data_IF_761648991811
#
_entry.id   IF_761648991811
#
_cell.length_a   1.000
_cell.length_b   1.000
_cell.length_c   1.000
_cell.angle_alpha   90.00
_cell.angle_beta   90.00
_cell.angle_gamma   90.00
#
_symmetry.space_group_name_H-M   'P 1'
#
loop_
_entity.id
_entity.type
_entity.pdbx_description
1 polymer ?
#
# COMPACT_ATOMS: atom_id res chain seq x y z
N UNK A 1 -28.04 2.41 -0.28
CA UNK A 1 -27.16 2.25 -0.34
C UNK A 1 -26.39 0.97 -0.05
N UNK A 2 -26.25 0.76 -1.28
CA UNK A 2 -25.89 -1.22 -1.08
C UNK A 2 -24.56 -1.61 -0.41
N UNK A 3 -24.14 -2.11 0.29
CA UNK A 3 -22.29 -2.33 0.70
C UNK A 3 -22.04 -3.05 -0.43
N UNK A 4 -20.72 -2.54 -0.64
CA UNK A 4 -20.09 -3.14 -1.69
C UNK A 4 -19.48 -4.41 -1.96
N UNK A 5 -19.78 -5.30 -0.73
CA UNK A 5 -19.16 -6.61 -0.23
C UNK A 5 -20.41 -7.50 0.11
N UNK A 6 -20.86 -7.70 0.47
CA UNK A 6 -22.63 -8.54 0.70
C UNK A 6 -23.75 -7.84 -0.20
N UNK A 7 -23.63 -7.03 -0.99
CA UNK A 7 -24.53 -6.44 -1.78
C UNK A 7 -26.19 -6.10 -1.04
N UNK A 8 -25.87 -6.10 0.38
CA UNK A 8 -27.58 -6.38 0.99
C UNK A 8 -27.67 -4.51 0.76
N UNK A 9 -29.24 -4.07 0.92
CA UNK A 9 -29.10 -2.56 0.55
C UNK A 9 -30.12 -2.22 2.20
N UNK A 10 -29.70 -1.55 2.95
CA UNK A 10 -30.62 -1.22 4.23
C UNK A 10 -29.39 -1.05 5.37
N UNK A 11 -28.59 -1.53 5.44
CA UNK A 11 -27.66 -1.95 6.60
C UNK A 11 -26.36 -1.30 6.48
N UNK A 12 -26.24 0.17 6.28
CA UNK A 12 -25.25 1.52 6.22
C UNK A 12 -25.42 2.19 7.16
N UNK A 13 -24.79 2.58 8.52
CA UNK A 13 -24.55 3.42 9.35
C UNK A 13 -23.37 4.52 9.14
N UNK A 14 -23.68 5.74 9.01
CA UNK A 14 -22.20 6.38 8.52
C UNK A 14 -21.58 6.78 10.16
N UNK A 15 -20.62 6.45 9.95
CA UNK A 15 -19.70 6.34 11.28
C UNK A 15 -18.97 8.06 11.53
N UNK A 16 -18.52 8.72 10.25
CA UNK A 16 -17.96 9.90 10.28
C UNK A 16 -17.61 10.39 9.40
N UNK A 17 -17.51 12.12 9.24
CA UNK A 17 -16.93 12.44 8.16
C UNK A 17 -15.29 12.28 7.88
N UNK A 18 -14.99 11.75 6.48
CA UNK A 18 -13.52 11.95 6.28
C UNK A 18 -13.14 13.14 6.46
N UNK A 19 -12.22 13.70 7.34
CA UNK A 19 -11.74 14.94 7.69
C UNK A 19 -9.83 14.68 7.27
N UNK A 20 -9.68 15.30 6.24
CA UNK A 20 -8.37 15.95 5.69
C UNK A 20 -7.86 17.27 6.00
N UNK A 21 -6.65 17.28 7.17
CA UNK A 21 -6.76 19.01 8.08
C UNK A 21 -5.70 19.60 6.90
N UNK A 22 -4.68 18.88 6.08
CA UNK A 22 -3.55 19.24 5.31
C UNK A 22 -3.84 19.97 4.20
N UNK A 23 -4.73 19.61 3.72
CA UNK A 23 -5.06 20.29 2.00
C UNK A 23 -6.19 20.61 1.87
N UNK A 24 -6.41 21.45 0.73
CA UNK A 24 -7.95 21.39 0.35
C UNK A 24 -8.51 20.41 -0.31
N UNK A 25 -8.67 19.19 0.40
CA UNK A 25 -9.54 18.36 -0.11
C UNK A 25 -10.78 17.90 -0.48
N UNK A 26 -11.68 19.12 -0.34
CA UNK A 26 -12.51 19.32 -1.08
C UNK A 26 -12.69 18.79 -2.61
N UNK A 27 -11.88 19.37 -3.23
CA UNK A 27 -11.48 19.45 -4.45
C UNK A 27 -11.20 17.89 -5.20
N UNK A 28 -10.94 16.69 -4.00
CA UNK A 28 -10.36 15.38 -4.37
C UNK A 28 -11.38 14.87 -3.47
N UNK A 29 -11.68 14.47 -2.54
CA UNK A 29 -12.28 14.09 -1.66
C UNK A 29 -13.73 14.29 -1.08
N UNK A 30 -14.01 15.08 -2.07
CA UNK A 30 -15.54 16.27 -1.74
C UNK A 30 -16.63 15.10 -1.23
N UNK A 31 -17.07 15.58 0.15
CA UNK A 31 -17.85 14.96 0.41
C UNK A 31 -18.35 13.01 0.77
N UNK A 32 -16.92 13.12 1.32
CA UNK A 32 -16.30 11.57 1.08
C UNK A 32 -16.89 11.45 3.14
N UNK A 33 -17.77 9.99 2.88
CA UNK A 33 -18.06 9.58 4.54
C UNK A 33 -17.79 8.10 4.65
N UNK A 34 -17.47 7.79 5.79
CA UNK A 34 -17.21 6.19 6.29
C UNK A 34 -18.16 6.12 6.82
N UNK A 35 -19.06 4.88 6.15
CA UNK A 35 -20.24 3.61 6.30
C UNK A 35 -19.47 2.31 6.95
N UNK A 36 -20.28 1.93 7.93
CA UNK A 36 -20.42 0.92 8.06
C UNK A 36 -21.55 -0.28 7.78
N UNK A 37 -21.42 -1.31 7.18
CA UNK A 37 -22.33 -2.29 7.18
C UNK A 37 -23.03 -3.13 8.36
N UNK A 38 -24.00 -2.87 8.63
CA UNK A 38 -24.43 -3.82 9.78
C UNK A 38 -24.56 -5.64 9.66
N UNK A 39 -24.37 -6.11 8.62
CA UNK A 39 -24.29 -6.55 8.71
C UNK A 39 -23.09 -7.50 7.91
N UNK A 40 -22.45 -7.54 7.55
CA UNK A 40 -21.15 -7.96 7.72
C UNK A 40 -19.84 -7.31 8.09
N UNK A 41 -19.97 -6.12 8.92
CA UNK A 41 -19.10 -5.48 9.69
C UNK A 41 -18.10 -4.36 8.53
N UNK A 42 -18.05 -4.87 7.54
CA UNK A 42 -17.12 -3.97 6.58
C UNK A 42 -17.32 -2.59 6.43
N UNK A 43 -16.12 -1.36 6.75
CA UNK A 43 -16.34 -0.28 6.44
C UNK A 43 -15.74 0.61 5.44
N UNK A 44 -16.49 1.44 4.43
CA UNK A 44 -16.13 1.70 3.36
C UNK A 44 -16.32 3.42 3.34
N UNK A 45 -15.76 4.31 2.38
CA UNK A 45 -15.61 5.61 1.96
C UNK A 45 -16.72 5.61 1.03
N UNK A 46 -17.91 6.24 0.88
CA UNK A 46 -18.38 6.61 0.01
C UNK A 46 -19.28 8.23 0.30
N UNK A 47 -19.73 9.52 -1.22
CA UNK A 47 -19.31 8.45 -2.56
C UNK A 47 -17.73 8.09 -2.79
N UNK A 48 -16.99 7.38 -3.22
CA UNK A 48 -15.37 7.20 -4.04
C UNK A 48 -15.58 8.46 -4.94
N UNK A 49 -14.34 8.88 -4.61
CA UNK A 49 -13.66 9.71 -5.53
C UNK A 49 -13.26 9.18 -6.74
N UNK A 50 -13.12 9.71 -7.75
CA UNK A 50 -13.23 9.49 -9.28
C UNK A 50 -11.53 9.34 -9.30
N UNK A 51 -11.83 8.14 -9.87
CA UNK A 51 -10.31 7.45 -10.25
C UNK A 51 -9.54 8.53 -10.72
N UNK A 52 -9.51 9.59 -11.80
CA UNK A 52 -8.43 10.16 -12.34
C UNK A 52 -8.27 11.05 -10.85
N UNK A 53 -8.87 11.68 -9.97
CA UNK A 53 -8.46 12.63 -9.07
C UNK A 53 -7.89 12.02 -7.58
N UNK A 54 -7.92 10.46 -7.52
CA UNK A 54 -7.40 9.45 -7.07
C UNK A 54 -5.70 9.37 -7.94
N UNK A 55 -5.56 9.15 -8.77
CA UNK A 55 -4.47 8.95 -9.54
C UNK A 55 -3.52 10.28 -9.29
N UNK A 56 -4.10 11.22 -9.47
CA UNK A 56 -3.72 13.03 -9.49
C UNK A 56 -2.84 13.05 -8.00
N UNK A 57 -4.12 12.45 -7.20
CA UNK A 57 -3.17 12.80 -5.78
C UNK A 57 -2.35 11.75 -5.61
N UNK A 58 -2.15 10.42 -5.35
CA UNK A 58 -0.97 9.65 -6.15
C UNK A 58 0.31 10.01 -6.40
N UNK A 59 0.03 10.50 -7.61
CA UNK A 59 0.88 10.98 -8.30
C UNK A 59 1.73 12.10 -7.50
N UNK A 60 1.02 12.77 -7.18
CA UNK A 60 1.76 14.73 -6.99
C UNK A 60 1.12 15.28 -5.88
N UNK A 61 0.64 14.49 -4.83
CA UNK A 61 0.32 15.23 -3.72
C UNK A 61 0.08 14.54 -2.31
N UNK A 62 0.19 13.22 -2.51
CA UNK A 62 0.31 12.37 -1.22
C UNK A 62 1.43 12.58 -0.93
N UNK A 63 2.79 12.47 -1.49
CA UNK A 63 4.15 12.67 -0.34
C UNK A 63 4.65 13.60 -0.04
N UNK A 64 3.55 14.99 -0.81
CA UNK A 64 4.19 16.11 -0.17
C UNK A 64 3.43 16.09 1.42
N UNK A 65 2.47 15.47 1.73
CA UNK A 65 1.74 15.43 3.09
C UNK A 65 2.77 14.43 3.77
N UNK A 66 2.97 13.08 3.28
CA UNK A 66 3.18 11.62 3.97
C UNK A 66 5.02 11.99 3.45
N UNK A 67 5.77 13.06 3.82
CA UNK A 67 7.06 13.29 3.56
C UNK A 67 7.81 11.93 3.68
N UNK A 68 8.66 11.59 2.79
CA UNK A 68 9.47 9.64 2.66
C UNK A 68 10.72 10.16 3.76
N UNK A 69 10.38 9.05 4.59
CA UNK A 69 11.72 8.92 5.72
C UNK A 69 12.92 9.59 5.27
N UNK A 70 13.53 10.16 6.85
CA UNK A 70 14.56 10.69 6.07
C UNK A 70 15.68 9.89 5.58
N UNK A 71 16.17 8.73 5.57
CA UNK A 71 16.58 8.24 4.74
C UNK A 71 16.98 8.11 3.11
N UNK A 72 15.43 8.69 2.55
CA UNK A 72 15.24 8.72 1.17
C UNK A 72 15.93 9.88 0.93
N UNK A 73 15.60 11.01 1.75
CA UNK A 73 16.46 11.94 1.28
C UNK A 73 17.86 12.83 1.39
N UNK A 74 18.37 11.78 2.44
CA UNK A 74 19.55 12.06 2.57
C UNK A 74 20.62 10.70 2.32
N UNK A 75 19.62 9.70 1.47
CA UNK A 75 20.88 8.81 1.16
C UNK A 75 21.79 7.97 1.64
N UNK A 76 20.99 8.13 2.93
CA UNK A 76 21.84 7.49 4.12
C UNK A 76 21.40 5.94 4.53
N UNK A 77 22.09 4.97 3.86
CA UNK A 77 21.89 3.77 4.02
C UNK A 77 22.40 2.99 5.38
N UNK A 78 23.07 3.53 6.46
CA UNK A 78 22.79 3.30 7.80
C UNK A 78 21.57 3.45 8.38
N UNK A 79 21.12 4.60 7.96
CA UNK A 79 19.52 5.00 8.56
C UNK A 79 18.57 3.99 7.94
N UNK A 80 18.62 3.62 6.61
CA UNK A 80 18.34 3.00 5.91
C UNK A 80 17.96 1.54 6.35
N UNK A 81 19.23 0.97 6.33
CA UNK A 81 19.02 -0.11 7.21
C UNK A 81 18.75 -0.34 7.93
N UNK A 82 18.64 0.54 9.78
CA UNK A 82 17.79 0.37 10.90
C UNK A 82 16.81 0.75 10.43
N UNK A 83 16.58 1.34 9.87
CA UNK A 83 14.91 1.76 9.58
C UNK A 83 14.03 0.09 9.42
N UNK A 84 14.66 -0.41 8.04
CA UNK A 84 13.97 -1.47 7.80
C UNK A 84 14.47 -3.14 8.95
N UNK A 85 15.22 -3.07 9.65
CA UNK A 85 15.76 -3.43 10.61
C UNK A 85 14.28 -3.29 12.04
N UNK A 86 14.55 -2.64 12.07
CA UNK A 86 13.49 -2.05 13.48
C UNK A 86 11.71 -2.34 12.65
N UNK A 87 11.62 -1.92 12.03
CA UNK A 87 10.35 -1.28 11.11
C UNK A 87 9.66 -2.79 10.86
N UNK A 88 10.66 -3.67 9.98
CA UNK A 88 9.93 -4.70 9.36
C UNK A 88 9.95 -6.56 10.39
N UNK A 89 11.13 -6.16 11.10
CA UNK A 89 11.34 -6.94 11.88
C UNK A 89 10.06 -7.89 12.30
N UNK A 90 9.04 -7.41 13.24
CA UNK A 90 7.99 -7.62 13.70
C UNK A 90 6.85 -8.27 12.42
N UNK A 91 6.91 -7.76 11.46
CA UNK A 91 6.72 -8.20 10.37
C UNK A 91 6.48 -9.47 9.37
N UNK A 92 8.01 -9.66 9.67
CA UNK A 92 8.28 -10.90 9.38
C UNK A 92 8.35 -12.22 10.27
N UNK A 93 8.52 -11.64 11.49
CA UNK A 93 8.28 -12.67 12.58
C UNK A 93 6.91 -13.23 12.35
N UNK A 94 5.91 -11.84 12.48
CA UNK A 94 4.27 -12.40 12.26
C UNK A 94 4.21 -13.19 11.00
N UNK A 95 4.55 -13.04 9.89
CA UNK A 95 4.84 -13.68 8.74
C UNK A 95 4.91 -15.36 8.57
N UNK A 96 6.50 -15.14 9.20
CA UNK A 96 7.04 -16.48 9.48
C UNK A 96 6.24 -17.89 10.38
N UNK A 97 5.22 -17.22 11.27
CA UNK A 97 4.24 -18.13 12.16
C UNK A 97 2.85 -18.38 11.32
N UNK A 98 2.39 -17.63 9.92
CA UNK A 98 1.64 -18.11 9.44
C UNK A 98 2.06 -19.13 8.15
N UNK A 99 3.41 -18.85 7.52
CA UNK A 99 3.95 -19.27 6.08
C UNK A 99 5.22 -19.30 6.21
N UNK A 100 5.91 -20.80 5.55
CA UNK A 100 7.09 -21.10 5.20
C UNK A 100 7.59 -20.04 4.53
N UNK A 101 8.33 -18.84 4.72
CA UNK A 101 8.42 -18.36 4.06
C UNK A 101 10.36 -18.35 2.81
N UNK A 102 10.67 -19.59 3.06
CA UNK A 102 11.76 -20.36 2.54
C UNK A 102 11.38 -21.17 0.97
N UNK A 103 9.90 -21.11 1.13
CA UNK A 103 9.36 -21.32 0.28
C UNK A 103 8.87 -20.57 -1.35
N UNK A 104 8.91 -19.50 -1.00
CA UNK A 104 8.25 -18.13 -1.90
C UNK A 104 9.09 -18.40 -2.58
N UNK A 105 9.03 -18.28 -3.72
CA UNK A 105 9.61 -17.52 -4.96
C UNK A 105 8.75 -16.22 -5.71
N UNK A 106 7.81 -16.24 -5.63
CA UNK A 106 7.03 -14.59 -6.19
C UNK A 106 6.58 -13.81 -5.07
N UNK A 107 6.92 -12.78 -5.09
CA UNK A 107 5.79 -11.73 -4.10
C UNK A 107 5.42 -11.04 -4.69
N UNK A 108 4.08 -10.23 -4.82
CA UNK A 108 3.30 -9.42 -5.14
C UNK A 108 2.96 -8.39 -4.18
N UNK A 109 3.66 -7.10 -4.03
CA UNK A 109 3.32 -6.10 -3.35
C UNK A 109 2.63 -5.07 -3.66
N UNK A 110 0.79 -4.45 -3.42
CA UNK A 110 0.13 -4.10 -3.96
C UNK A 110 0.33 -2.43 -3.21
N UNK A 111 0.44 -1.45 -4.03
CA UNK A 111 0.84 -0.13 -3.61
C UNK A 111 2.25 -0.22 -2.54
N UNK A 112 2.88 -0.75 -3.47
CA UNK A 112 4.35 -0.87 -2.22
C UNK A 112 4.96 0.53 -1.59
N UNK A 113 4.43 1.03 -2.04
CA UNK A 113 5.23 2.94 -1.59
C UNK A 113 7.10 2.58 -1.88
N UNK A 114 7.69 2.35 -0.47
CA UNK A 114 9.24 2.06 -0.71
C UNK A 114 9.71 0.73 -0.57
N UNK A 115 8.33 -0.59 -0.95
CA UNK A 115 8.77 -1.72 -0.67
C UNK A 115 9.29 -2.35 0.27
N UNK A 116 9.66 -1.86 1.66
CA UNK A 116 10.02 -2.34 2.56
C UNK A 116 10.31 -3.70 2.85
N UNK A 117 8.93 -4.12 3.26
CA UNK A 117 8.21 -5.63 3.40
C UNK A 117 8.99 -6.68 2.43
N UNK A 118 8.37 -6.13 1.09
CA UNK A 118 8.96 -7.30 0.33
C UNK A 118 10.72 -7.74 0.54
N UNK A 119 11.39 -5.77 0.22
CA UNK A 119 13.02 -5.85 0.69
C UNK A 119 13.47 -6.66 1.43
N UNK A 120 12.95 -6.11 2.85
CA UNK A 120 13.70 -7.22 3.69
C UNK A 120 13.09 -8.30 3.71
N UNK A 121 12.44 -9.37 3.22
CA UNK A 121 12.34 -10.44 2.73
C UNK A 121 13.06 -10.86 1.66
N UNK A 122 13.21 -10.35 0.45
CA UNK A 122 14.43 -10.38 0.04
C UNK A 122 16.09 -10.41 0.44
N UNK A 123 16.26 -9.65 1.21
CA UNK A 123 17.61 -9.54 2.11
C UNK A 123 17.82 -10.81 2.90
N UNK A 124 17.01 -11.38 3.24
CA UNK A 124 16.69 -12.66 3.81
C UNK A 124 16.94 -14.26 2.85
N UNK A 125 16.38 -13.72 1.90
CA UNK A 125 15.99 -14.67 0.92
C UNK A 125 16.16 -14.19 -0.59
N UNK A 126 17.47 -14.44 -0.82
CA UNK A 126 18.06 -13.57 -2.10
C UNK A 126 16.79 -14.03 -3.61
N UNK A 127 16.76 -15.29 -3.82
CA UNK A 127 16.25 -15.77 -4.81
C UNK A 127 15.12 -15.02 -5.29
N UNK A 128 14.14 -14.92 -4.17
CA UNK A 128 12.76 -13.99 -4.15
C UNK A 128 12.44 -13.03 -5.24
N UNK A 129 11.60 -13.44 -6.33
CA UNK A 129 11.16 -12.13 -7.31
C UNK A 129 10.22 -11.01 -6.58
N UNK A 130 10.76 -9.85 -6.80
CA UNK A 130 9.95 -8.81 -6.22
C UNK A 130 8.80 -8.23 -7.29
N UNK A 131 7.59 -7.91 -7.55
CA UNK A 131 7.20 -7.32 -8.01
C UNK A 131 6.02 -6.17 -7.60
N UNK A 132 5.58 -5.21 -8.08
CA UNK A 132 4.47 -3.97 -7.08
C UNK A 132 3.61 -3.34 -7.99
N UNK A 133 2.83 -2.77 -7.89
CA UNK A 133 2.01 -1.43 -8.54
C UNK A 133 2.22 -0.48 -7.58
N UNK A 134 3.07 0.65 -7.95
CA UNK A 134 3.06 1.87 -7.09
C UNK A 134 2.76 2.57 -8.22
N UNK A 135 1.75 3.84 -8.22
CA UNK A 135 2.04 4.52 -9.15
C UNK A 135 2.87 6.26 -8.27
N UNK A 136 3.63 5.97 -7.54
CA UNK A 136 4.15 7.45 -7.04
C UNK A 136 5.37 7.37 -7.56
N UNK A 137 6.15 8.24 -8.13
CA UNK A 137 6.95 8.42 -9.05
C UNK A 137 8.46 8.67 -8.45
N UNK A 138 8.58 8.95 -6.63
CA UNK A 138 9.47 9.02 -6.17
C UNK A 138 10.04 6.99 -5.51
N UNK A 139 8.90 6.61 -5.36
CA UNK A 139 8.98 5.80 -5.07
C UNK A 139 9.70 4.18 -5.65
N UNK A 140 9.42 4.70 -7.29
CA UNK A 140 9.76 3.75 -8.40
C UNK A 140 11.45 3.56 -8.45
N UNK A 141 12.29 4.84 -8.11
CA UNK A 141 13.85 4.62 -8.26
C UNK A 141 13.98 3.94 -7.39
N UNK A 142 13.26 3.91 -6.45
CA UNK A 142 13.80 3.06 -5.02
C UNK A 142 13.31 1.70 -5.11
N UNK A 143 12.60 1.39 -5.37
CA UNK A 143 11.93 -0.05 -6.09
C UNK A 143 12.69 -0.66 -7.01
N UNK A 144 13.10 0.30 -8.12
CA UNK A 144 13.73 -0.87 -9.22
C UNK A 144 15.11 -0.77 -8.43
N UNK A 145 16.12 -0.02 -7.52
CA UNK A 145 17.57 -0.14 -7.10
C UNK A 145 16.87 -1.72 -6.09
N UNK A 146 15.87 -1.72 -5.59
CA UNK A 146 15.49 -2.77 -4.32
C UNK A 146 15.22 -3.86 -5.24
N UNK A 147 15.08 -3.48 -6.58
CA UNK A 147 15.07 -5.50 -7.74
C UNK A 147 13.71 -5.71 -7.52
N UNK A 148 12.46 -4.42 -7.74
CA UNK A 148 11.29 -4.71 -7.32
C UNK A 148 11.12 -4.65 -9.82
N UNK A 149 9.80 -5.34 -10.06
CA UNK A 149 9.61 -5.07 -11.16
C UNK A 149 8.00 -4.43 -10.91
N UNK A 150 7.92 -2.78 -11.00
CA UNK A 150 6.83 -2.11 -11.17
C UNK A 150 6.31 -2.27 -12.30
N UNK A 151 4.86 -3.13 -12.08
CA UNK A 151 4.45 -2.64 -13.34
C UNK A 151 2.45 -3.43 -13.04
N UNK A 152 1.49 -2.76 -14.03
CA UNK A 152 0.29 -3.26 -13.79
C UNK A 152 0.07 -4.76 -13.27
N UNK A 153 -1.18 -5.45 -12.52
CA UNK A 153 -0.96 -6.50 -12.49
C UNK A 153 -1.44 -7.28 -13.40
N UNK A 154 -2.41 -6.82 -14.62
CA UNK A 154 -2.78 -7.22 -15.96
C UNK A 154 -1.95 -7.59 -16.58
N UNK A 155 -0.71 -7.07 -16.85
CA UNK A 155 0.51 -7.29 -17.69
C UNK A 155 1.55 -8.39 -16.69
N UNK A 156 1.33 -8.65 -15.92
CA UNK A 156 1.77 -9.84 -15.29
C UNK A 156 1.95 -10.71 -15.30
N UNK A 157 2.31 -12.55 -16.34
CA UNK A 157 1.70 -13.47 -16.45
C UNK A 157 2.55 -14.16 -15.50
N UNK A 158 2.85 -13.96 -14.20
CA UNK A 158 3.29 -14.82 -13.23
C UNK A 158 2.63 -15.37 -12.15
N UNK A 159 2.44 -16.36 -11.54
CA UNK A 159 2.21 -16.82 -10.31
C UNK A 159 2.71 -16.39 -8.94
N UNK A 160 2.11 -15.74 -8.11
CA UNK A 160 2.53 -14.94 -6.71
C UNK A 160 2.10 -16.29 -5.46
N UNK A 161 3.30 -16.79 -4.95
CA UNK A 161 2.79 -17.07 -3.31
C UNK A 161 2.51 -16.20 -2.62
N UNK A 162 2.94 -15.18 -2.18
CA UNK A 162 2.53 -14.46 -1.45
C UNK A 162 1.60 -12.78 -2.19
N UNK A 163 0.87 -12.67 -1.62
CA UNK A 163 0.48 -10.77 -1.75
C UNK A 163 0.70 -10.10 -0.80
N UNK A 164 1.33 -8.34 -0.29
CA UNK A 164 1.38 -7.97 0.45
C UNK A 164 0.73 -6.85 0.62
#
# INVERSE_FOLDING_TARGET
MNCPICKKEKTVNRRCDYKYEILDDKKYFDHMEIYKCDDCDFSFSHPMPKIKNLDFFYENIYRQINRPPYWVTENDEDSEKRYLEDKNLNYLLYLSTLINLKNIQNIYDFGAGFGDLGYAIKKKFPNVNLFCTEHDRQCSNILEKRGYKNDQLENINEKFDLII
#
